data_IF_155190268973
#
_entry.id   IF_155190268973
#
_cell.length_a   1.000
_cell.length_b   1.000
_cell.length_c   1.000
_cell.angle_alpha   90.00
_cell.angle_beta   90.00
_cell.angle_gamma   90.00
#
_symmetry.space_group_name_H-M   'P 1'
#
loop_
_entity.id
_entity.type
_entity.pdbx_description
1 polymer ?
#
# COMPACT_ATOMS: atom_id res chain seq x y z
N UNK A 1 -9.18 7.70 -1.46
CA UNK A 1 -8.36 7.31 -2.47
C UNK A 1 -7.04 6.94 -2.45
N UNK A 2 -6.48 6.22 -2.09
CA UNK A 2 -4.73 5.61 -2.02
C UNK A 2 -4.23 5.13 -3.36
N UNK A 3 -3.26 5.16 -3.12
CA UNK A 3 -2.63 5.18 -4.70
C UNK A 3 -1.21 4.49 -4.36
N UNK A 4 -1.04 3.71 -5.62
CA UNK A 4 0.68 2.87 -5.12
C UNK A 4 1.90 3.77 -6.34
N UNK A 5 2.56 3.48 -5.76
CA UNK A 5 4.29 4.36 -6.44
C UNK A 5 5.06 3.26 -6.91
N UNK A 6 5.51 3.04 -8.36
CA UNK A 6 6.32 1.96 -8.25
C UNK A 6 7.39 2.57 -9.28
N UNK A 7 8.80 2.27 -8.98
CA UNK A 7 9.64 2.82 -9.98
C UNK A 7 10.19 4.51 -9.84
N UNK A 8 9.18 4.68 -9.12
CA UNK A 8 8.77 6.78 -8.88
C UNK A 8 7.88 6.61 -9.86
N UNK A 9 7.23 6.08 -10.52
CA UNK A 9 6.16 6.03 -11.36
C UNK A 9 4.88 6.16 -10.26
N UNK A 10 4.20 6.94 -10.71
CA UNK A 10 2.35 6.72 -9.79
C UNK A 10 1.44 5.71 -10.85
N UNK A 11 1.03 4.51 -9.93
CA UNK A 11 0.55 3.67 -11.01
C UNK A 11 -1.06 4.61 -10.99
N UNK A 12 -2.14 4.47 -11.79
CA UNK A 12 -3.31 5.09 -12.03
C UNK A 12 -4.32 3.87 -11.50
N UNK A 13 -4.02 2.99 -10.52
CA UNK A 13 -4.97 2.41 -9.54
C UNK A 13 -5.70 2.83 -8.33
N UNK A 14 -6.71 3.92 -9.20
CA UNK A 14 -7.14 4.74 -7.08
C UNK A 14 -8.07 3.88 -6.41
N UNK A 15 -7.90 3.25 -5.74
CA UNK A 15 -8.71 2.54 -4.83
C UNK A 15 -9.27 2.85 -3.20
N UNK A 16 -10.23 2.11 -2.39
CA UNK A 16 -10.18 2.89 -1.54
C UNK A 16 -9.20 2.05 -0.50
N UNK A 17 -8.79 3.22 0.68
CA UNK A 17 -7.70 2.78 1.43
C UNK A 17 -7.81 1.49 2.44
N UNK A 18 -9.30 0.95 1.94
CA UNK A 18 -9.41 -0.09 2.58
C UNK A 18 -9.08 -1.62 1.95
N UNK A 19 -9.17 -1.38 0.66
CA UNK A 19 -8.58 -2.45 -0.38
C UNK A 19 -6.96 -2.24 -0.63
N UNK A 20 -6.28 -0.83 -0.64
CA UNK A 20 -5.13 -0.76 -0.69
C UNK A 20 -4.38 -1.64 0.56
N UNK A 21 -4.93 -1.18 2.19
CA UNK A 21 -4.37 -2.22 3.02
C UNK A 21 -4.51 -3.54 2.58
N UNK A 22 -5.57 -4.20 2.35
CA UNK A 22 -5.37 -5.53 1.67
C UNK A 22 -3.99 -6.35 0.91
N UNK A 23 -3.76 -5.28 0.52
CA UNK A 23 -2.97 -5.29 -1.40
C UNK A 23 -1.70 -5.25 -0.50
N UNK A 24 -1.67 -4.66 0.46
CA UNK A 24 -0.33 -3.73 0.91
C UNK A 24 0.17 -5.32 1.65
N UNK A 25 -0.69 -5.69 2.37
CA UNK A 25 -0.08 -7.13 3.08
C UNK A 25 0.14 -8.01 2.63
N UNK A 26 -0.36 -8.17 1.31
CA UNK A 26 -0.14 -9.17 0.54
C UNK A 26 0.89 -8.94 -0.57
N UNK A 27 1.65 -7.87 -0.84
CA UNK A 27 2.37 -7.67 -2.00
C UNK A 27 3.47 -7.84 -0.77
N UNK A 28 3.51 -7.25 0.32
CA UNK A 28 4.72 -7.37 0.98
C UNK A 28 4.93 -8.50 1.84
N UNK A 29 3.97 -9.62 2.22
CA UNK A 29 4.22 -10.62 2.00
C UNK A 29 5.32 -11.48 1.64
N UNK A 30 4.45 -11.59 -0.10
CA UNK A 30 5.06 -12.38 -0.95
C UNK A 30 6.73 -11.75 -0.84
N UNK A 31 6.73 -10.19 -1.00
CA UNK A 31 7.84 -9.70 -1.51
C UNK A 31 9.11 -10.38 -0.04
N UNK A 32 8.30 -10.36 1.22
CA UNK A 32 8.84 -10.96 2.23
C UNK A 32 9.75 -12.72 2.37
N UNK A 33 9.28 -13.16 1.63
CA UNK A 33 9.71 -14.33 0.72
C UNK A 33 10.04 -14.37 -0.72
N UNK A 34 11.12 -13.14 -1.13
CA UNK A 34 11.60 -12.89 -2.49
C UNK A 34 10.44 -13.40 -3.85
N UNK A 35 9.24 -13.35 -3.59
CA UNK A 35 8.43 -13.72 -4.80
C UNK A 35 7.71 -12.59 -5.13
N UNK A 36 8.18 -12.70 -6.71
CA UNK A 36 7.93 -11.76 -7.37
C UNK A 36 6.78 -11.70 -7.86
N UNK A 37 5.88 -10.59 -8.51
CA UNK A 37 4.23 -11.27 -8.43
C UNK A 37 3.71 -9.82 -9.77
N UNK A 38 2.94 -10.74 -10.39
CA UNK A 38 2.46 -9.47 -11.53
C UNK A 38 1.17 -9.26 -10.84
N UNK A 39 0.86 -7.25 -10.68
CA UNK A 39 -0.42 -6.85 -10.19
C UNK A 39 -1.01 -5.78 -11.53
N UNK A 40 -2.55 -6.34 -11.60
CA UNK A 40 -3.46 -6.27 -12.53
C UNK A 40 -4.74 -5.02 -12.54
N UNK A 41 -4.89 -4.47 -12.96
CA UNK A 41 -5.87 -3.69 -12.57
C UNK A 41 -6.68 -3.11 -13.91
N UNK A 42 -7.65 -2.86 -13.90
CA UNK A 42 -8.25 -1.59 -14.84
C UNK A 42 -8.49 -0.42 -15.25
N UNK A 43 -8.12 -0.37 -16.24
CA UNK A 43 -7.80 1.39 -16.13
C UNK A 43 -9.38 1.83 -16.42
N UNK A 44 -9.14 3.12 -15.79
CA UNK A 44 -10.36 4.38 -16.04
C UNK A 44 -10.91 4.42 -17.38
N UNK A 45 -12.00 4.46 -17.76
CA UNK A 45 -11.91 4.79 -19.34
C UNK A 45 -11.27 6.54 -19.74
N UNK A 46 -11.07 7.06 -19.13
CA UNK A 46 -10.64 8.42 -18.65
C UNK A 46 -9.12 8.27 -19.53
N UNK A 47 -8.24 6.78 -19.23
CA UNK A 47 -7.05 7.36 -19.45
C UNK A 47 -6.99 6.01 -20.30
N UNK A 48 -7.97 5.35 -20.72
CA UNK A 48 -8.15 4.20 -21.84
C UNK A 48 -8.73 3.16 -21.88
N UNK A 49 -10.16 2.61 -21.71
CA UNK A 49 -10.13 1.78 -21.48
C UNK A 49 -9.54 -0.09 -21.84
N UNK A 50 -9.09 -0.22 -20.78
CA UNK A 50 -8.22 -1.00 -20.78
C UNK A 50 -7.70 -2.08 -19.64
N UNK A 51 -6.82 -2.64 -19.68
CA UNK A 51 -6.03 -3.36 -18.42
C UNK A 51 -4.41 -3.41 -18.36
N UNK A 52 -3.87 -2.66 -17.71
CA UNK A 52 -2.98 -2.31 -17.29
C UNK A 52 -2.24 -3.72 -16.10
N UNK A 53 -0.93 -3.91 -16.44
CA UNK A 53 -0.77 -5.08 -15.86
C UNK A 53 1.32 -4.72 -15.69
N UNK A 54 1.59 -4.79 -13.91
CA UNK A 54 3.35 -4.39 -13.89
C UNK A 54 3.40 -5.47 -13.19
N UNK A 55 4.83 -5.86 -13.51
CA UNK A 55 5.43 -6.75 -12.80
C UNK A 55 6.76 -6.04 -11.59
N UNK A 56 6.01 -6.83 -10.38
CA UNK A 56 6.09 -6.19 -9.14
C UNK A 56 7.25 -6.93 -8.19
N UNK A 57 8.71 -6.46 -8.04
CA UNK A 57 9.56 -7.07 -7.83
C UNK A 57 10.62 -6.54 -6.40
N UNK A 58 10.69 -7.48 -5.22
CA UNK A 58 10.91 -7.21 -4.05
C UNK A 58 12.55 -6.08 -4.23
N UNK A 59 12.94 -5.90 -5.19
CA UNK A 59 14.18 -4.88 -5.25
C UNK A 59 14.01 -3.34 -6.16
N UNK A 60 12.85 -3.53 -6.34
CA UNK A 60 12.29 -2.25 -6.66
C UNK A 60 11.83 -1.74 -5.73
N UNK A 61 11.65 -0.27 -5.65
CA UNK A 61 10.94 1.00 -4.36
C UNK A 61 9.26 0.61 -4.51
N UNK A 62 8.49 0.25 -3.66
CA UNK A 62 7.40 0.03 -4.17
C UNK A 62 6.93 0.95 -2.45
N UNK A 63 5.92 2.16 -3.07
CA UNK A 63 5.60 3.30 -2.32
C UNK A 63 3.56 3.07 -1.91
N UNK A 64 3.14 2.58 -0.40
CA UNK A 64 1.50 2.63 -0.65
C UNK A 64 0.93 3.99 0.00
N UNK A 65 0.27 4.91 -0.55
CA UNK A 65 -0.08 6.10 0.08
C UNK A 65 -1.12 6.14 -0.02
N UNK A 66 -2.19 6.02 1.18
CA UNK A 66 -3.49 6.14 2.20
C UNK A 66 -3.81 7.75 1.88
N UNK A 67 -5.07 7.88 2.04
CA UNK A 67 -5.95 8.95 1.86
C UNK A 67 -6.16 9.35 3.38
N UNK A 68 -6.56 8.42 3.89
CA UNK A 68 -6.95 8.43 5.50
C UNK A 68 -5.56 8.20 6.44
N UNK A 69 -6.19 8.61 7.93
CA UNK A 69 -5.16 8.54 8.85
C UNK A 69 -5.22 7.49 9.49
N UNK A 70 -6.57 6.76 9.59
CA UNK A 70 -6.76 5.86 10.64
C UNK A 70 -6.34 4.57 9.53
N UNK A 71 -6.36 3.47 10.46
CA UNK A 71 -6.07 2.16 9.36
C UNK A 71 -7.53 1.23 9.67
N UNK A 72 -7.89 0.92 8.15
CA UNK A 72 -8.68 0.13 8.20
C UNK A 72 -8.83 -1.34 8.45
N UNK A 73 -9.93 -1.79 8.92
CA UNK A 73 -10.46 -2.79 9.84
C UNK A 73 -9.92 -4.40 8.53
N UNK A 74 -8.72 -5.22 8.61
CA UNK A 74 -8.80 -6.28 7.94
C UNK A 74 -9.23 -7.60 7.89
N UNK A 75 -9.96 -8.12 6.81
CA UNK A 75 -10.88 -9.62 6.33
C UNK A 75 -9.86 -10.21 6.07
N UNK A 76 -9.84 -11.50 7.21
CA UNK A 76 -9.00 -12.39 6.90
C UNK A 76 -9.59 -12.86 5.59
N UNK A 77 -10.55 -13.54 5.21
CA UNK A 77 -11.21 -14.35 3.90
C UNK A 77 -10.88 -12.94 2.57
N UNK A 78 -11.30 -12.23 2.77
CA UNK A 78 -10.19 -10.99 1.64
C UNK A 78 -8.83 -11.26 1.13
N UNK A 79 -8.35 -11.34 2.55
CA UNK A 79 -6.40 -11.47 2.13
C UNK A 79 -6.69 -12.97 1.43
N UNK A 80 -7.36 -13.72 2.21
CA UNK A 80 -7.07 -15.46 1.64
C UNK A 80 -7.30 -15.36 -0.28
N UNK A 81 -8.33 -14.73 -0.36
CA UNK A 81 -8.70 -14.57 -1.99
C UNK A 81 -8.05 -13.62 -2.37
N UNK A 82 -7.04 -12.27 -1.99
CA UNK A 82 -6.55 -11.95 -2.54
C UNK A 82 -4.50 -12.83 -3.03
N UNK A 83 -4.54 -13.53 -1.91
CA UNK A 83 -3.44 -14.73 -1.99
C UNK A 83 -3.79 -15.45 -2.93
N UNK A 84 -4.97 -15.85 -3.09
CA UNK A 84 -4.79 -17.10 -4.24
C UNK A 84 -4.63 -16.37 -5.70
N UNK A 85 -5.53 -15.28 -5.78
CA UNK A 85 -4.81 -13.80 -7.07
C UNK A 85 -3.91 -13.94 -7.16
N UNK A 86 -2.92 -13.90 -6.42
CA UNK A 86 -2.19 -13.59 -6.23
C UNK A 86 -0.76 -14.88 -6.50
N UNK A 87 -0.85 -15.62 -6.41
CA UNK A 87 -0.80 -17.17 -6.44
C UNK A 87 -1.24 -17.65 -8.04
N UNK A 88 -2.34 -17.20 -8.95
CA UNK A 88 -2.85 -17.75 -9.78
C UNK A 88 -2.06 -16.96 -11.09
N UNK A 89 -2.36 -17.76 -12.19
CA UNK A 89 -1.42 -17.42 -13.52
C UNK A 89 -1.87 -16.17 -14.25
N UNK A 90 -2.91 -15.57 -13.54
CA UNK A 90 -3.20 -14.11 -14.18
C UNK A 90 -2.54 -12.57 -12.84
N UNK A 91 -2.01 -13.28 -12.55
CA UNK A 91 -1.34 -12.46 -11.17
C UNK A 91 -2.76 -11.66 -10.29
N UNK A 92 -1.41 -10.64 -9.24
CA UNK A 92 -2.36 -10.22 -8.40
C UNK A 92 -3.84 -9.13 -8.94
N UNK A 93 -4.80 -9.19 -8.66
CA UNK A 93 -5.80 -7.88 -9.20
C UNK A 93 -6.93 -7.62 -8.28
N UNK A 94 -7.19 -6.50 -8.28
CA UNK A 94 -8.76 -5.58 -6.97
C UNK A 94 -9.64 -6.92 -7.09
N UNK A 95 -10.05 -7.60 -5.91
CA UNK A 95 -10.93 -8.09 -5.62
C UNK A 95 -12.02 -7.81 -5.25
N UNK A 96 -13.41 -7.46 -5.49
CA UNK A 96 -14.41 -6.72 -4.35
C UNK A 96 -14.17 -7.82 -2.63
N UNK A 97 -14.78 -7.16 -1.64
CA UNK A 97 -15.09 -7.55 -0.45
C UNK A 97 -15.60 -8.31 0.12
N UNK A 98 -15.23 -9.58 0.30
CA UNK A 98 -16.44 -11.10 0.38
C UNK A 98 -16.82 -10.80 1.87
N UNK A 99 -17.95 -11.81 2.10
CA UNK A 99 -18.51 -11.39 3.24
C UNK A 99 -17.48 -11.79 4.43
N UNK A 100 -17.39 -11.18 5.51
CA UNK A 100 -15.97 -11.82 6.65
C UNK A 100 -16.74 -13.56 6.88
N UNK A 101 -16.03 -14.32 6.64
CA UNK A 101 -16.18 -15.51 7.39
C UNK A 101 -15.20 -16.04 8.12
N UNK A 102 -15.55 -16.15 9.95
CA UNK A 102 -15.09 -16.30 11.10
C UNK A 102 -14.27 -17.58 10.89
N UNK A 103 -14.15 -18.25 9.89
CA UNK A 103 -13.64 -19.81 10.13
C UNK A 103 -12.53 -19.85 9.16
N UNK A 104 -11.93 -18.43 8.57
CA UNK A 104 -10.72 -18.32 7.12
C UNK A 104 -9.81 -18.05 8.12
N UNK A 105 -9.07 -18.94 8.62
CA UNK A 105 -7.73 -19.26 9.11
C UNK A 105 -7.25 -18.75 7.92
N UNK A 106 -5.65 -17.45 8.41
CA UNK A 106 -4.78 -17.03 6.71
C UNK A 106 -3.62 -17.88 6.93
N UNK A 107 -3.56 -18.65 5.70
CA UNK A 107 -1.96 -19.46 5.30
C UNK A 107 -1.06 -18.50 6.04
N UNK A 108 -0.39 -19.09 6.52
CA UNK A 108 1.06 -18.40 6.99
C UNK A 108 1.62 -17.34 7.37
N UNK A 109 0.05 -17.01 8.49
CA UNK A 109 0.50 -15.88 9.29
C UNK A 109 0.62 -15.81 10.98
N UNK A 110 2.18 -16.61 10.81
CA UNK A 110 2.43 -16.66 11.91
C UNK A 110 3.36 -15.07 12.39
N UNK A 111 3.33 -14.55 11.60
CA UNK A 111 3.99 -12.60 11.92
C UNK A 111 3.00 -12.14 12.67
N UNK A 112 3.57 -11.10 13.86
CA UNK A 112 2.38 -10.51 14.35
C UNK A 112 2.59 -9.25 13.39
N UNK A 113 1.06 -8.78 13.29
CA UNK A 113 0.86 -7.58 12.44
C UNK A 113 1.47 -6.65 12.58
N UNK A 114 1.89 -5.87 12.09
CA UNK A 114 2.64 -4.54 11.93
C UNK A 114 1.76 -3.54 12.73
N UNK A 115 1.80 -3.37 13.44
CA UNK A 115 1.09 -2.02 15.02
C UNK A 115 1.39 -0.93 14.04
N UNK A 116 0.76 -0.40 12.91
CA UNK A 116 1.06 1.29 12.87
C UNK A 116 0.97 2.21 13.89
N UNK A 117 0.18 1.69 14.77
CA UNK A 117 -0.67 2.77 16.07
C UNK A 117 0.56 3.23 16.79
N UNK A 118 1.42 2.18 17.02
CA UNK A 118 2.39 2.72 17.78
C UNK A 118 3.66 3.48 17.11
N UNK A 119 3.63 3.25 15.59
CA UNK A 119 5.31 4.12 15.03
C UNK A 119 4.49 5.76 14.94
N UNK A 120 3.55 6.58 15.18
CA UNK A 120 3.73 8.06 15.17
C UNK A 120 4.49 8.60 15.58
N UNK A 121 5.04 9.10 14.97
CA UNK A 121 6.20 10.53 14.79
C UNK A 121 5.37 11.67 15.73
N UNK A 122 5.77 11.87 17.22
CA UNK A 122 4.30 12.46 17.76
C UNK A 122 4.89 14.22 16.93
N UNK A 123 3.97 15.18 16.94
CA UNK A 123 4.20 16.04 16.15
C UNK A 123 5.16 16.61 17.03
N UNK A 124 6.15 17.04 15.67
CA UNK A 124 7.21 17.66 16.47
C UNK A 124 6.98 19.19 16.65
N UNK A 125 7.41 19.35 17.94
CA UNK A 125 6.90 20.63 18.50
C UNK A 125 7.81 21.68 17.25
N UNK A 126 7.26 23.26 16.90
CA UNK A 126 7.60 24.03 16.13
C UNK A 126 8.76 24.30 16.22
N UNK A 127 9.98 24.12 15.23
CA UNK A 127 11.03 24.42 15.62
C UNK A 127 11.49 26.15 15.69
N UNK A 128 11.71 26.72 16.66
CA UNK A 128 11.33 27.46 16.72
C UNK A 128 12.84 28.53 15.90
N UNK A 129 12.13 29.56 14.83
CA UNK A 129 12.76 30.01 13.93
C UNK A 129 14.21 30.76 14.34
N UNK A 130 15.16 30.19 13.93
CA UNK A 130 16.46 30.69 14.20
C UNK A 130 16.70 32.14 13.65
N UNK A 131 17.03 32.84 14.31
CA UNK A 131 16.85 34.75 14.20
C UNK A 131 18.38 34.84 13.12
N UNK A 132 17.42 35.28 12.00
CA UNK A 132 18.24 36.11 11.01
C UNK A 132 19.29 36.85 11.91
N UNK A 133 20.39 36.82 11.48
CA UNK A 133 21.28 37.48 11.94
C UNK A 133 21.69 38.68 11.27
N UNK A 134 20.87 39.70 11.90
CA UNK A 134 20.73 41.23 11.43
C UNK A 134 22.14 41.95 10.91
N UNK A 135 21.91 42.28 9.59
CA UNK A 135 22.73 42.77 9.44
C UNK A 135 23.18 44.35 9.79
N UNK A 136 24.38 44.81 10.22
CA UNK A 136 24.97 46.09 10.72
C UNK A 136 25.99 46.20 9.93
N UNK A 137 25.73 47.13 8.87
CA UNK A 137 26.79 47.95 8.00
C UNK A 137 27.93 48.80 8.98
N UNK A 138 28.61 49.73 8.33
CA UNK A 138 29.74 50.44 8.74
C UNK A 138 30.13 51.00 10.18
N UNK A 139 31.22 51.40 10.50
CA UNK A 139 32.14 52.31 9.62
C UNK A 139 33.19 52.19 10.17
#
# INVERSE_FOLDING_TARGET
MGYIVYDGEILEFKVEDRLLAHLQIVIVNKFRKNESLMFSWREPAETGDGRATVWLSPNIGLRFKFAGGRMPEINPTWLAALYEAADSGRGLYAVDEPPRDSTTELPGTSGNPVDWAHDRVPAGKPRAARPLAGEKRQE
#
